data_IF_956953841482
#
_entry.id   IF_956953841482
#
_cell.length_a   1.000
_cell.length_b   1.000
_cell.length_c   1.000
_cell.angle_alpha   90.00
_cell.angle_beta   90.00
_cell.angle_gamma   90.00
#
_symmetry.space_group_name_H-M   'P 1'
#
loop_
_entity.id
_entity.type
_entity.pdbx_description
1 polymer ?
#
# COMPACT_ATOMS: atom_id res chain seq x y z
N UNK A 1 6.35 17.67 26.76
CA UNK A 1 6.69 17.09 25.80
C UNK A 1 7.20 15.87 26.45
N UNK A 2 7.06 14.45 26.39
CA UNK A 2 7.85 13.28 27.39
C UNK A 2 9.37 13.46 26.97
N UNK A 3 9.63 13.88 25.88
CA UNK A 3 11.44 13.70 25.47
C UNK A 3 12.11 15.09 26.18
N UNK A 4 11.23 16.09 26.35
CA UNK A 4 11.95 17.33 26.78
C UNK A 4 12.07 17.07 29.14
N UNK A 5 11.11 16.39 29.08
CA UNK A 5 11.07 15.86 30.67
C UNK A 5 11.83 14.79 31.14
N UNK A 6 11.98 14.28 30.10
CA UNK A 6 13.28 13.31 30.04
C UNK A 6 14.53 13.49 29.94
N UNK A 7 14.52 14.25 29.24
CA UNK A 7 16.38 14.92 29.04
C UNK A 7 16.36 16.19 30.34
N UNK A 8 15.54 16.55 31.04
CA UNK A 8 15.32 17.31 32.30
C UNK A 8 16.13 16.47 33.50
N UNK A 9 16.15 14.99 32.90
CA UNK A 9 16.76 14.09 33.97
C UNK A 9 17.51 13.32 33.99
N UNK A 10 18.42 14.20 32.59
CA UNK A 10 19.57 13.26 31.67
C UNK A 10 19.42 12.22 31.40
N UNK A 11 17.94 11.95 30.98
CA UNK A 11 17.88 11.27 29.65
C UNK A 11 16.68 11.21 29.00
N UNK A 12 16.79 9.79 28.09
CA UNK A 12 15.65 10.05 26.81
C UNK A 12 14.77 8.80 26.95
N UNK A 13 13.78 9.22 26.09
CA UNK A 13 12.26 7.95 25.70
C UNK A 13 12.47 7.17 24.65
N UNK A 14 13.89 7.52 23.96
CA UNK A 14 14.57 6.58 22.87
C UNK A 14 15.14 6.02 23.41
N UNK A 15 14.16 4.45 24.24
CA UNK A 15 15.42 3.61 24.77
C UNK A 15 15.17 2.25 24.41
N UNK A 16 13.87 2.03 23.36
CA UNK A 16 13.86 1.03 22.26
C UNK A 16 15.36 0.13 22.17
N UNK A 17 15.43 -1.24 21.86
CA UNK A 17 16.24 -2.37 21.31
C UNK A 17 16.40 -1.81 19.45
N UNK A 18 17.47 -0.98 19.29
CA UNK A 18 17.82 -0.91 17.38
C UNK A 18 16.83 -2.05 17.26
N UNK A 19 17.37 -3.22 17.35
CA UNK A 19 17.12 -4.57 16.18
C UNK A 19 15.98 -4.72 16.38
N UNK A 20 14.94 -4.19 16.52
CA UNK A 20 13.42 -4.26 16.45
C UNK A 20 12.70 -3.25 15.56
N UNK A 21 13.85 -2.53 14.90
CA UNK A 21 13.78 -1.19 14.49
C UNK A 21 13.69 -1.73 12.54
N UNK A 22 12.46 -1.67 11.63
CA UNK A 22 12.20 -2.25 10.38
C UNK A 22 12.93 -0.90 9.67
N UNK A 23 13.98 -1.71 9.54
CA UNK A 23 14.87 -0.96 7.51
C UNK A 23 15.26 -1.81 6.85
N UNK A 24 15.19 -1.63 5.99
CA UNK A 24 15.34 -2.25 4.50
C UNK A 24 15.73 -1.38 3.37
N UNK A 25 16.73 -0.94 2.72
CA UNK A 25 17.68 -0.43 1.56
C UNK A 25 17.24 -1.39 0.39
N UNK A 26 17.10 -2.43 0.39
CA UNK A 26 16.84 -3.54 -0.50
C UNK A 26 15.42 -2.90 -1.15
N UNK A 27 14.43 -2.76 -0.25
CA UNK A 27 12.68 -2.48 -0.80
C UNK A 27 12.78 -0.78 -0.71
N UNK A 28 13.00 -0.31 0.23
CA UNK A 28 12.94 1.27 0.63
C UNK A 28 14.03 2.58 0.49
N UNK A 29 14.34 3.18 -0.13
CA UNK A 29 15.69 4.04 -0.05
C UNK A 29 15.54 4.44 1.75
N UNK A 30 16.92 4.40 1.97
CA UNK A 30 17.40 4.99 3.58
C UNK A 30 16.93 6.00 3.82
N UNK A 31 16.80 7.07 3.11
CA UNK A 31 16.12 8.39 3.29
C UNK A 31 14.46 8.17 3.52
N UNK A 32 13.61 7.69 3.33
CA UNK A 32 12.33 7.05 3.41
C UNK A 32 12.20 6.26 4.83
N UNK A 33 12.69 5.51 4.81
CA UNK A 33 12.99 4.11 5.77
C UNK A 33 14.30 4.58 6.63
N UNK A 34 14.52 4.77 8.00
CA UNK A 34 15.69 5.16 8.56
C UNK A 34 14.79 4.99 10.08
N UNK A 35 16.20 4.24 10.88
CA UNK A 35 16.35 4.00 12.57
C UNK A 35 15.70 6.02 12.98
N UNK A 36 14.61 5.35 14.04
CA UNK A 36 14.13 6.33 14.91
C UNK A 36 15.24 6.46 16.44
N UNK A 37 16.34 7.20 16.53
CA UNK A 37 16.54 7.28 17.41
C UNK A 37 16.66 8.19 18.55
N UNK A 38 15.98 9.22 17.98
CA UNK A 38 15.42 10.71 18.74
C UNK A 38 14.65 11.14 18.25
N UNK A 39 14.24 12.03 19.08
CA UNK A 39 13.15 13.43 18.60
C UNK A 39 13.59 13.91 17.19
N UNK A 40 14.45 14.46 16.66
CA UNK A 40 15.17 14.83 15.33
C UNK A 40 14.50 13.70 14.32
N UNK A 41 14.68 12.45 14.10
CA UNK A 41 14.53 11.45 13.48
C UNK A 41 13.06 11.05 13.38
N UNK A 42 12.10 11.33 14.68
CA UNK A 42 11.01 11.08 14.85
C UNK A 42 10.26 11.65 14.19
N UNK A 43 10.84 13.05 14.05
CA UNK A 43 10.06 14.43 13.35
C UNK A 43 10.18 14.22 12.25
N UNK A 44 11.14 14.00 11.91
CA UNK A 44 11.89 13.28 10.34
C UNK A 44 10.94 12.81 10.15
N UNK A 45 10.61 11.04 10.50
CA UNK A 45 9.45 10.61 9.85
C UNK A 45 8.16 10.72 9.41
N UNK A 46 7.74 11.44 10.59
CA UNK A 46 6.47 12.23 10.82
C UNK A 46 6.31 13.16 9.40
N UNK A 47 7.23 13.96 9.47
CA UNK A 47 7.00 15.30 8.12
C UNK A 47 7.24 14.28 6.41
N UNK A 48 7.69 13.36 6.75
CA UNK A 48 7.40 12.89 5.60
C UNK A 48 6.25 12.30 5.38
N UNK A 49 5.81 11.62 6.25
CA UNK A 49 4.11 11.13 6.28
C UNK A 49 3.22 11.71 5.81
N UNK A 50 3.74 13.04 6.59
CA UNK A 50 2.76 14.63 6.18
C UNK A 50 3.23 15.01 4.61
N UNK A 51 4.27 15.42 4.01
CA UNK A 51 4.51 15.83 3.04
C UNK A 51 4.47 15.30 2.00
N UNK A 52 3.92 13.35 1.92
CA UNK A 52 3.57 12.48 0.77
C UNK A 52 2.32 12.80 1.04
N UNK A 53 1.92 12.42 1.91
CA UNK A 53 0.11 12.59 2.13
C UNK A 53 -0.59 13.73 1.81
N UNK A 54 -0.73 14.75 2.16
CA UNK A 54 -1.28 16.07 1.98
C UNK A 54 0.12 17.49 1.10
N UNK A 55 1.25 17.50 1.35
CA UNK A 55 1.94 17.99 1.13
C UNK A 55 2.04 19.63 2.17
N UNK A 56 2.16 20.86 1.63
CA UNK A 56 2.49 21.35 2.71
C UNK A 56 0.74 22.81 1.98
N UNK A 57 0.73 23.83 3.04
CA UNK A 57 0.24 24.61 3.41
C UNK A 57 0.34 25.57 1.55
N UNK A 58 1.36 25.55 1.04
CA UNK A 58 2.04 26.37 -0.06
C UNK A 58 2.39 25.73 -0.72
N UNK A 59 3.27 24.32 -1.10
CA UNK A 59 3.31 23.63 -2.20
C UNK A 59 2.57 22.34 -1.96
N UNK A 60 2.19 22.37 -3.07
CA UNK A 60 1.50 20.85 -2.83
C UNK A 60 2.46 19.77 -4.09
N UNK A 61 3.64 20.36 -3.78
CA UNK A 61 4.83 18.87 -4.80
C UNK A 61 5.45 18.31 -2.88
N UNK A 62 6.14 17.08 -2.86
CA UNK A 62 6.64 16.46 -2.05
C UNK A 62 8.47 17.36 -2.59
N UNK A 63 8.48 17.23 -0.91
CA UNK A 63 10.05 18.23 -0.58
C UNK A 63 11.05 17.15 -1.46
N UNK A 64 11.60 17.73 -2.53
CA UNK A 64 13.19 17.26 -3.11
C UNK A 64 13.99 16.50 -2.26
N UNK A 65 13.94 16.47 -0.41
CA UNK A 65 14.39 16.08 0.23
C UNK A 65 13.87 15.01 1.07
N UNK A 66 12.70 14.55 0.41
CA UNK A 66 12.16 13.43 1.22
C UNK A 66 11.75 12.96 -0.34
N UNK A 67 12.21 13.18 -1.34
CA UNK A 67 11.75 12.04 -2.74
C UNK A 67 13.21 11.17 -2.09
N UNK A 68 13.30 9.87 -2.69
CA UNK A 68 14.61 8.87 -3.36
C UNK A 68 15.76 9.36 -4.11
N UNK A 69 16.71 8.51 -4.80
CA UNK A 69 17.17 9.58 -5.87
C UNK A 69 17.03 8.88 -6.50
N UNK A 70 17.04 9.93 -7.92
CA UNK A 70 16.33 9.48 -9.25
C UNK A 70 15.33 9.67 -9.34
N UNK A 71 14.02 9.76 -7.81
CA UNK A 71 12.52 10.29 -7.82
C UNK A 71 12.26 11.74 -8.61
N UNK A 72 11.06 11.40 -9.58
CA UNK A 72 10.65 13.11 -10.22
C UNK A 72 10.33 13.34 -8.93
N UNK A 73 10.35 14.68 -9.23
CA UNK A 73 9.01 15.47 -8.39
C UNK A 73 7.99 15.29 -8.72
N UNK A 74 7.01 14.68 -7.63
CA UNK A 74 5.16 14.42 -7.92
C UNK A 74 4.51 15.27 -6.65
N UNK A 75 3.35 15.62 -7.22
CA UNK A 75 2.60 16.18 -6.40
C UNK A 75 1.75 14.90 -5.32
N UNK A 76 1.66 15.61 -4.10
CA UNK A 76 1.58 15.20 -2.81
C UNK A 76 0.66 14.39 -2.87
N UNK A 77 0.08 13.20 -1.87
CA UNK A 77 -1.34 12.01 -2.37
C UNK A 77 -2.80 12.55 -2.61
N UNK A 78 -2.95 13.88 -1.95
CA UNK A 78 -3.91 14.55 -1.97
C UNK A 78 -4.07 14.93 -3.60
N UNK A 79 -3.18 16.09 -3.53
CA UNK A 79 -3.39 16.93 -5.34
C UNK A 79 -3.25 15.81 -6.51
N UNK A 80 -2.10 14.91 -6.27
CA UNK A 80 -2.43 13.55 -7.31
C UNK A 80 -3.51 12.91 -7.61
N UNK A 81 -4.63 12.47 -6.56
CA UNK A 81 -5.80 12.23 -6.74
C UNK A 81 -6.57 13.37 -7.32
N UNK A 82 -6.70 14.56 -6.44
CA UNK A 82 -7.50 15.91 -7.37
C UNK A 82 -6.99 15.61 -8.96
N UNK A 83 -5.66 15.54 -9.27
CA UNK A 83 -5.43 15.32 -10.68
C UNK A 83 -6.58 14.24 -11.34
N UNK A 84 -6.47 13.07 -10.79
CA UNK A 84 -7.40 11.80 -11.51
C UNK A 84 -8.63 12.54 -11.56
N UNK A 85 -9.17 13.27 -10.43
CA UNK A 85 -10.63 13.67 -10.60
C UNK A 85 -11.02 15.06 -11.54
N UNK A 86 -9.88 15.58 -11.75
CA UNK A 86 -9.73 16.90 -12.59
C UNK A 86 -9.65 16.19 -14.01
N UNK A 87 -9.19 15.19 -14.31
CA UNK A 87 -8.72 14.45 -15.67
C UNK A 87 -7.53 15.61 -16.70
N UNK A 88 -6.67 16.32 -15.23
CA UNK A 88 -5.78 17.21 -15.59
C UNK A 88 -4.56 17.17 -14.68
N UNK A 89 -2.92 17.63 -14.52
CA UNK A 89 -2.13 17.27 -14.55
C UNK A 89 -1.90 18.77 -13.63
N UNK A 90 -1.70 18.97 -12.05
CA UNK A 90 -1.51 20.37 -11.56
C UNK A 90 0.12 20.87 -12.19
N UNK A 91 -0.10 22.52 -12.40
CA UNK A 91 0.78 22.87 -12.80
C UNK A 91 1.09 24.35 -12.07
N UNK A 92 1.94 25.07 -11.98
CA UNK A 92 2.39 26.48 -11.42
C UNK A 92 0.71 27.47 -12.42
N UNK A 93 0.41 28.14 -11.71
CA UNK A 93 0.17 29.06 -12.59
C UNK A 93 -0.52 29.85 -11.60
N UNK A 94 0.32 31.50 -11.93
CA UNK A 94 0.52 32.85 -11.58
C UNK A 94 -0.75 33.78 -11.48
N UNK A 95 -1.71 32.70 -12.25
CA UNK A 95 -2.82 34.00 -12.23
C UNK A 95 -4.18 33.08 -11.05
N UNK A 96 -3.93 31.94 -10.17
CA UNK A 96 -4.59 31.21 -9.52
C UNK A 96 -4.03 31.26 -8.55
N UNK A 97 -5.07 32.11 -8.00
CA UNK A 97 -5.04 32.08 -6.30
C UNK A 97 -4.37 31.40 -5.18
N UNK A 98 -4.03 30.27 -5.54
CA UNK A 98 -3.23 29.44 -5.10
C UNK A 98 -1.81 29.39 -5.50
N UNK A 99 -1.73 29.98 -6.74
CA UNK A 99 -0.57 30.04 -7.44
C UNK A 99 -0.23 28.17 -8.28
N UNK A 100 -1.55 27.44 -8.14
CA UNK A 100 -1.37 26.49 -9.31
C UNK A 100 -2.89 26.08 -9.59
N UNK A 101 -2.71 25.38 -10.70
CA UNK A 101 -4.22 25.14 -11.36
C UNK A 101 -4.32 23.34 -12.31
N UNK A 102 -5.54 23.02 -12.09
CA UNK A 102 -5.70 21.75 -12.86
C UNK A 102 -5.73 22.25 -14.06
N UNK A 103 -4.79 22.52 -14.97
CA UNK A 103 -4.54 23.19 -16.31
C UNK A 103 -3.60 22.42 -17.21
N UNK A 104 -2.56 21.18 -16.48
CA UNK A 104 -1.54 20.79 -17.35
C UNK A 104 -2.26 20.17 -18.33
N UNK A 105 -1.21 18.60 -18.61
CA UNK A 105 -1.76 17.85 -19.72
C UNK A 105 -2.75 16.83 -18.97
N UNK A 106 -3.34 16.80 -20.02
CA UNK A 106 -4.22 15.50 -19.79
C UNK A 106 -3.97 14.31 -18.88
N UNK A 107 -4.97 13.80 -17.70
CA UNK A 107 -4.32 12.74 -17.40
C UNK A 107 -4.99 11.45 -18.44
N UNK A 108 -4.60 10.32 -18.76
CA UNK A 108 -5.37 9.40 -19.87
C UNK A 108 -5.83 8.46 -19.35
N UNK A 109 -7.39 8.77 -19.42
CA UNK A 109 -8.24 7.29 -18.35
C UNK A 109 -9.11 7.23 -20.02
N UNK A 110 -9.16 5.73 -20.25
CA UNK A 110 -9.50 4.91 -21.17
C UNK A 110 -10.74 3.85 -20.17
N UNK A 111 -11.62 4.49 -19.74
CA UNK A 111 -12.81 4.05 -19.43
C UNK A 111 -12.95 2.53 -19.63
N UNK A 112 -12.78 2.11 -20.78
CA UNK A 112 -13.35 1.00 -21.73
C UNK A 112 -12.38 -0.26 -21.17
N UNK A 113 -11.08 0.14 -20.56
CA UNK A 113 -9.95 -0.61 -20.28
C UNK A 113 -10.15 -0.85 -18.44
N UNK A 114 -11.21 0.02 -17.62
CA UNK A 114 -11.68 -0.36 -16.52
C UNK A 114 -13.08 -1.30 -16.03
N UNK A 115 -11.89 -2.38 -15.58
CA UNK A 115 -12.80 -3.70 -14.75
C UNK A 115 -14.11 -3.44 -14.35
N UNK A 116 -15.55 -3.59 -14.67
CA UNK A 116 -16.36 -3.74 -13.95
C UNK A 116 -16.90 -4.46 -12.85
N UNK A 117 -16.20 -4.04 -11.94
CA UNK A 117 -16.15 -5.40 -10.76
C UNK A 117 -17.25 -4.96 -9.88
N UNK A 118 -18.28 -6.15 -9.51
CA UNK A 118 -18.90 -5.90 -8.80
C UNK A 118 -19.06 -5.34 -7.30
N UNK A 119 -19.59 -4.40 -6.43
CA UNK A 119 -19.51 -3.58 -5.20
C UNK A 119 -19.48 -4.47 -4.35
N UNK A 120 -18.71 -4.23 -3.71
CA UNK A 120 -18.70 -5.07 -2.09
C UNK A 120 -18.14 -6.72 -2.28
N UNK A 121 -17.82 -7.53 -3.22
CA UNK A 121 -17.74 -8.57 -3.28
C UNK A 121 -17.48 -9.58 -2.17
N UNK A 122 -17.84 -10.49 -2.33
CA UNK A 122 -17.78 -11.62 -1.01
C UNK A 122 -17.46 -12.80 -2.09
N UNK A 123 -16.81 -13.61 -1.53
CA UNK A 123 -16.83 -15.09 -1.73
C UNK A 123 -17.25 -16.03 -1.66
N UNK A 124 -18.11 -15.98 -0.92
CA UNK A 124 -19.77 -16.78 -0.50
C UNK A 124 -20.66 -16.00 -2.07
N UNK A 125 -20.69 -15.22 -2.83
CA UNK A 125 -21.37 -14.58 -3.74
C UNK A 125 -20.83 -15.43 -5.13
N UNK A 126 -20.02 -16.23 -5.08
CA UNK A 126 -19.29 -16.70 -5.97
C UNK A 126 -19.58 -18.46 -5.71
N UNK A 127 -20.36 -19.55 -6.68
CA UNK A 127 -20.31 -20.70 -6.97
C UNK A 127 -19.18 -21.44 -6.04
N UNK A 128 -19.44 -22.25 -5.64
CA UNK A 128 -18.33 -23.22 -4.81
C UNK A 128 -17.60 -23.65 -5.82
N UNK A 129 -16.45 -23.90 -5.82
CA UNK A 129 -15.54 -24.56 -6.58
C UNK A 129 -15.13 -23.92 -7.90
N UNK A 130 -16.16 -22.47 -8.53
CA UNK A 130 -15.62 -21.98 -9.47
C UNK A 130 -14.89 -21.40 -9.63
N UNK A 131 -14.00 -20.98 -10.38
CA UNK A 131 -12.47 -20.08 -10.90
C UNK A 131 -12.77 -18.79 -10.21
N UNK A 132 -13.76 -18.13 -9.90
CA UNK A 132 -13.76 -16.83 -9.15
C UNK A 132 -13.67 -17.23 -7.30
N UNK A 133 -14.69 -18.30 -7.16
CA UNK A 133 -14.13 -18.86 -5.58
C UNK A 133 -13.54 -19.27 -5.10
N UNK A 134 -12.38 -20.01 -6.12
CA UNK A 134 -11.30 -20.76 -5.68
C UNK A 134 -10.11 -19.19 -5.93
N UNK A 135 -10.11 -18.30 -6.47
CA UNK A 135 -9.34 -17.22 -6.49
C UNK A 135 -9.40 -16.15 -5.66
N UNK A 136 -10.49 -16.23 -5.58
CA UNK A 136 -10.97 -15.36 -3.77
C UNK A 136 -10.83 -15.88 -3.07
N UNK A 137 -10.78 -17.31 -2.43
CA UNK A 137 -10.41 -17.76 -1.59
C UNK A 137 -8.63 -18.01 -1.16
N UNK A 138 -7.73 -17.63 -2.40
CA UNK A 138 -6.56 -17.96 -2.25
C UNK A 138 -5.84 -16.12 -1.97
N UNK A 139 -6.79 -15.20 -2.79
CA UNK A 139 -6.51 -14.17 -2.68
C UNK A 139 -6.62 -13.85 -1.03
N UNK A 140 -7.86 -13.91 -0.20
CA UNK A 140 -8.01 -14.20 1.30
C UNK A 140 -7.34 -14.28 1.92
N UNK A 141 -6.67 -16.01 1.52
CA UNK A 141 -5.50 -16.64 2.46
C UNK A 141 -4.40 -15.63 2.05
N UNK A 142 -3.90 -15.88 1.18
CA UNK A 142 -2.75 -14.33 1.13
C UNK A 142 -2.79 -13.34 1.65
N UNK A 143 -4.30 -12.47 1.68
CA UNK A 143 -4.15 -11.27 2.53
C UNK A 143 -3.84 -11.72 3.60
N UNK A 144 -4.42 -12.69 4.56
CA UNK A 144 -4.06 -12.94 6.05
C UNK A 144 -2.71 -13.24 5.86
N UNK A 145 -2.13 -14.07 5.60
CA UNK A 145 -0.73 -14.52 5.70
C UNK A 145 -0.24 -12.95 5.24
N UNK A 146 -0.35 -11.81 4.75
CA UNK A 146 0.56 -10.77 4.64
C UNK A 146 0.46 -10.31 5.77
N UNK A 147 -0.77 -10.06 6.35
CA UNK A 147 -1.16 -9.27 7.56
C UNK A 147 -0.13 -9.47 9.22
N UNK A 148 -0.37 -11.00 9.00
CA UNK A 148 0.38 -12.02 9.97
C UNK A 148 1.83 -11.98 9.77
N UNK A 149 2.72 -11.78 8.37
CA UNK A 149 3.73 -11.59 8.04
C UNK A 149 4.35 -10.32 8.57
N UNK A 150 2.93 -9.40 8.55
CA UNK A 150 3.60 -7.67 8.54
C UNK A 150 3.69 -7.09 10.37
N UNK A 151 2.18 -8.04 10.96
CA UNK A 151 2.64 -8.48 12.57
C UNK A 151 3.72 -8.98 13.09
N UNK A 152 4.40 -10.06 12.53
CA UNK A 152 5.59 -10.53 13.01
C UNK A 152 6.85 -9.55 12.69
N UNK A 153 6.69 -8.95 11.93
CA UNK A 153 7.83 -7.90 11.21
C UNK A 153 7.74 -6.93 12.37
N UNK A 154 6.68 -6.38 12.17
CA UNK A 154 6.52 -5.09 13.14
C UNK A 154 6.43 -5.66 14.98
N UNK A 155 6.72 -6.48 15.29
CA UNK A 155 6.60 -7.12 16.49
C UNK A 155 7.95 -7.78 17.02
N UNK A 156 8.76 -7.60 16.17
CA UNK A 156 10.33 -7.64 16.46
C UNK A 156 11.31 -8.78 15.79
N UNK A 157 10.57 -9.29 14.84
CA UNK A 157 11.19 -9.87 13.64
C UNK A 157 11.36 -8.85 11.78
N UNK A 158 12.36 -8.06 12.13
CA UNK A 158 12.30 -6.72 11.08
C UNK A 158 12.82 -7.24 9.60
N UNK A 159 13.56 -8.73 9.88
CA UNK A 159 14.41 -9.08 8.79
C UNK A 159 12.96 -9.94 8.02
N UNK A 160 11.75 -10.34 8.81
CA UNK A 160 10.68 -11.02 7.79
C UNK A 160 9.83 -9.82 7.09
N UNK A 161 10.51 -9.15 6.65
CA UNK A 161 9.86 -7.87 5.44
C UNK A 161 10.14 -8.48 4.60
N UNK A 162 10.61 -9.47 3.97
CA UNK A 162 11.03 -10.08 2.64
C UNK A 162 10.11 -10.77 2.25
N UNK A 163 9.68 -11.44 3.33
CA UNK A 163 8.42 -12.30 3.07
C UNK A 163 6.48 -11.43 2.61
N UNK A 164 6.81 -10.55 3.69
CA UNK A 164 5.50 -9.57 3.50
C UNK A 164 5.45 -9.24 2.11
N UNK A 165 6.68 -8.46 1.74
CA UNK A 165 6.69 -8.18 0.05
C UNK A 165 6.57 -8.86 -0.94
N UNK A 166 7.06 -10.45 -0.84
CA UNK A 166 6.96 -11.63 -1.44
C UNK A 166 4.84 -11.56 -1.31
N UNK A 167 4.58 -11.80 -0.39
CA UNK A 167 2.80 -12.09 -0.38
C UNK A 167 2.10 -10.39 -0.83
N UNK A 168 3.04 -9.69 -0.75
CA UNK A 168 2.27 -8.21 -1.77
C UNK A 168 2.02 -8.72 -2.87
N UNK A 169 3.34 -9.35 -3.67
CA UNK A 169 3.15 -9.56 -4.60
C UNK A 169 2.28 -10.37 -5.48
N UNK A 170 1.81 -11.50 -4.48
CA UNK A 170 1.08 -12.78 -5.04
C UNK A 170 -0.34 -11.89 -4.73
N UNK A 171 -0.64 -11.42 -3.44
CA UNK A 171 -1.92 -10.53 -3.24
C UNK A 171 -2.19 -9.93 -4.77
N UNK A 172 -1.30 -9.09 -5.53
CA UNK A 172 -1.57 -8.20 -6.12
C UNK A 172 -2.07 -9.38 -7.28
N UNK A 173 -1.03 -10.02 -7.76
CA UNK A 173 -1.93 -11.05 -8.93
C UNK A 173 -3.13 -11.60 -8.69
N UNK A 174 -3.32 -12.25 -7.51
CA UNK A 174 -4.80 -12.99 -7.31
C UNK A 174 -5.56 -11.52 -7.26
N UNK A 175 -5.89 -10.64 -6.77
CA UNK A 175 -6.20 -9.21 -7.16
C UNK A 175 -6.58 -9.33 -8.47
N UNK A 176 -5.68 -9.25 -9.41
CA UNK A 176 -5.71 -9.04 -10.93
C UNK A 176 -6.35 -10.53 -11.74
N UNK A 177 -5.94 -11.58 -11.74
CA UNK A 177 -7.15 -12.55 -11.89
C UNK A 177 -8.64 -12.50 -11.79
N UNK A 178 -8.66 -12.25 -10.64
CA UNK A 178 -10.06 -11.60 -10.13
C UNK A 178 -10.84 -11.13 -11.09
N UNK A 179 -10.09 -9.64 -11.22
CA UNK A 179 -10.72 -8.43 -11.95
C UNK A 179 -10.95 -8.94 -13.42
N UNK A 180 -10.46 -10.17 -14.13
CA UNK A 180 -10.05 -10.97 -15.41
C UNK A 180 -11.29 -12.12 -15.23
N UNK A 181 -11.94 -12.57 -14.34
CA UNK A 181 -13.09 -13.18 -14.31
C UNK A 181 -14.01 -12.75 -14.05
N UNK A 182 -15.61 -13.42 -14.60
CA UNK A 182 -16.51 -12.48 -14.93
C UNK A 182 -17.27 -13.38 -13.68
N UNK A 183 -18.19 -11.77 -13.02
CA UNK A 183 -19.03 -11.99 -11.72
C UNK A 183 -20.35 -14.01 -12.58
N UNK A 184 -19.97 -14.51 -11.68
CA UNK A 184 -20.70 -15.76 -11.94
C UNK A 184 -22.25 -15.32 -12.50
N UNK A 185 -22.48 -14.65 -11.09
CA UNK A 185 -23.98 -14.50 -10.52
C UNK A 185 -24.60 -12.52 -10.78
N UNK A 186 -23.82 -12.30 -11.70
CA UNK A 186 -23.60 -11.22 -12.13
C UNK A 186 -23.25 -10.04 -13.02
N UNK A 187 -24.04 -10.91 -14.81
CA UNK A 187 -23.99 -10.47 -16.15
C UNK A 187 -23.25 -8.94 -16.08
N UNK A 188 -21.85 -9.05 -16.69
CA UNK A 188 -21.58 -7.40 -17.11
C UNK A 188 -20.73 -7.13 -15.96
N UNK A 189 -20.97 -7.96 -14.99
CA UNK A 189 -19.72 -7.40 -13.66
C UNK A 189 -18.18 -8.44 -13.89
N UNK A 190 -17.31 -8.14 -13.09
CA UNK A 190 -16.37 -9.16 -12.88
C UNK A 190 -16.35 -9.41 -11.42
N UNK A 191 -15.30 -10.53 -11.19
CA UNK A 191 -15.30 -10.61 -9.63
C UNK A 191 -13.93 -9.73 -9.17
N UNK A 192 -14.10 -9.65 -7.78
CA UNK A 192 -13.25 -9.14 -7.33
C UNK A 192 -12.66 -9.25 -5.70
N UNK A 193 -11.71 -8.78 -5.50
CA UNK A 193 -11.56 -9.42 -4.05
C UNK A 193 -12.15 -8.89 -2.80
N UNK A 194 -12.34 -9.78 -2.10
CA UNK A 194 -13.09 -9.65 -0.99
C UNK A 194 -12.43 -9.74 0.43
N UNK A 195 -11.05 -9.49 0.80
CA UNK A 195 -10.22 -9.38 1.94
C UNK A 195 -11.01 -9.81 3.16
N UNK A 196 -11.22 -11.32 3.22
CA UNK A 196 -11.91 -11.80 4.39
C UNK A 196 -10.78 -12.34 4.64
N UNK A 197 -11.03 -12.64 6.39
CA UNK A 197 -10.12 -13.23 7.42
C UNK A 197 -10.49 -14.84 6.72
N UNK A 198 -9.52 -15.78 6.59
CA UNK A 198 -9.65 -17.38 6.52
C UNK A 198 -8.26 -17.83 7.11
N UNK A 199 -7.95 -18.76 7.41
CA UNK A 199 -6.91 -19.73 7.88
C UNK A 199 -6.97 -20.79 7.46
N UNK A 200 -5.14 -21.41 7.66
CA UNK A 200 -5.17 -22.38 7.34
C UNK A 200 -6.60 -23.43 7.01
N UNK A 201 -7.20 -23.66 8.38
CA UNK A 201 -8.46 -24.96 8.52
C UNK A 201 -9.60 -24.44 7.67
N UNK A 202 -9.70 -23.55 6.99
CA UNK A 202 -10.24 -23.20 5.76
C UNK A 202 -10.04 -23.66 4.62
N UNK A 203 -8.81 -24.16 4.30
CA UNK A 203 -8.27 -24.75 3.16
C UNK A 203 -8.12 -26.82 3.13
N UNK A 204 -8.66 -27.07 1.86
CA UNK A 204 -8.46 -28.71 2.05
C UNK A 204 -7.07 -28.66 1.85
N UNK A 205 -6.63 -29.88 1.77
CA UNK A 205 -5.15 -30.56 1.22
C UNK A 205 -4.75 -30.24 -0.64
N UNK A 206 -6.06 -30.70 -0.87
CA UNK A 206 -5.78 -30.31 -2.59
C UNK A 206 -5.90 -28.38 -2.70
N UNK A 207 -6.51 -28.33 -1.83
CA UNK A 207 -6.81 -26.68 -2.44
C UNK A 207 -4.80 -26.19 -1.39
N UNK A 208 -4.45 -26.30 -0.69
CA UNK A 208 -3.37 -25.80 0.02
C UNK A 208 -1.77 -26.53 -1.21
N UNK A 209 -1.85 -27.39 -2.37
CA UNK A 209 -1.35 -28.02 -2.75
C UNK A 209 -1.04 -27.08 -3.93
N UNK A 210 -2.64 -26.69 -5.04
CA UNK A 210 -3.32 -25.80 -5.75
C UNK A 210 -2.77 -24.37 -5.36
N UNK A 211 -2.60 -24.13 -3.80
CA UNK A 211 -2.01 -22.31 -3.95
C UNK A 211 -0.68 -22.91 -3.68
N UNK A 212 0.30 -23.87 -3.14
CA UNK A 212 1.37 -24.42 -3.70
C UNK A 212 2.07 -24.01 -5.09
N UNK A 213 1.66 -24.89 -5.94
CA UNK A 213 1.96 -24.88 -6.91
C UNK A 213 1.33 -23.32 -7.99
N UNK A 214 0.55 -22.78 -7.08
CA UNK A 214 0.19 -21.32 -7.67
C UNK A 214 1.12 -20.40 -7.68
N UNK A 215 1.64 -20.30 -6.29
CA UNK A 215 2.89 -19.58 -6.00
C UNK A 215 4.33 -19.49 -6.41
N UNK A 216 4.11 -20.97 -6.94
CA UNK A 216 5.36 -21.21 -8.19
C UNK A 216 5.23 -20.92 -9.51
N UNK A 217 4.62 -20.47 -10.01
CA UNK A 217 4.47 -19.96 -11.51
C UNK A 217 4.38 -18.83 -11.41
N UNK A 218 4.36 -17.77 -10.16
CA UNK A 218 4.23 -16.68 -10.61
C UNK A 218 5.55 -16.09 -10.26
#
# INVERSE_FOLDING_TARGET
MLEAEAKLKGKTIFTGDSTYQMTNEKWFPAKELFPIKDLITALKGINIIVDQGEGTSTDPFISEKDLGPGEATEPAHYYRFEEIYKGRKLVKDPNAESGYSYSGDPIPCDESKIPNMAKNPKMSDYPVDSPAYVNSKFFNYTYTNLLNSLHITFNGAPEKIDTAMGLMYSLRLYALRLLKLPSPNQPGYTAGPSYEYITNDNLTPSEKDQYMENKVNV
#
